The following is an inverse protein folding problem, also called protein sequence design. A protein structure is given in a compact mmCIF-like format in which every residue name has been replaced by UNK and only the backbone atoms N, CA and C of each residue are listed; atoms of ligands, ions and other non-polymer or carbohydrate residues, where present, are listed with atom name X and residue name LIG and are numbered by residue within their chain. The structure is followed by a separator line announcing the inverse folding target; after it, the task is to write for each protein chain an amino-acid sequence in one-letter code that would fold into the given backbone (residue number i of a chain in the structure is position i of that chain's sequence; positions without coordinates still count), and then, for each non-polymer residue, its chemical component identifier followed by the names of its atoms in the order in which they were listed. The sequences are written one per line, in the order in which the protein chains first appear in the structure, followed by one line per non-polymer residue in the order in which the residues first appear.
data_IF_094991189143
#
_entry.id   IF_094991189143
#
_cell.length_a   1.000
_cell.length_b   1.000
_cell.length_c   1.000
_cell.angle_alpha   90.00
_cell.angle_beta   90.00
_cell.angle_gamma   90.00
#
_symmetry.space_group_name_H-M   'P 1'
#
loop_
_entity.id
_entity.type
_entity.pdbx_description
1 polymer ?
#
# COMPACT_ATOMS: atom_id res chain seq x y z
N UNK A 1 -23.97 13.98 14.94
CA UNK A 1 -21.73 14.29 15.15
C UNK A 1 -21.40 13.10 15.18
N UNK A 2 -21.58 12.08 14.94
CA UNK A 2 -20.65 10.76 14.46
C UNK A 2 -20.16 11.13 12.85
N UNK A 3 -21.08 11.83 11.72
CA UNK A 3 -20.55 11.84 10.64
C UNK A 3 -19.89 13.21 10.00
N UNK A 4 -19.70 14.15 11.01
CA UNK A 4 -18.71 15.15 11.16
C UNK A 4 -16.93 14.80 11.75
N UNK A 5 -17.03 13.50 12.44
CA UNK A 5 -15.80 12.85 12.93
C UNK A 5 -15.08 12.47 11.58
N UNK A 6 -15.78 11.59 11.20
CA UNK A 6 -15.62 10.72 9.84
C UNK A 6 -14.90 12.01 8.60
N UNK A 7 -15.47 12.78 8.33
CA UNK A 7 -15.62 13.51 7.49
C UNK A 7 -14.07 14.94 7.72
N UNK A 8 -13.78 14.98 8.75
CA UNK A 8 -12.48 15.35 9.36
C UNK A 8 -11.38 14.57 9.21
N UNK A 9 -11.53 13.53 9.52
CA UNK A 9 -10.09 12.41 9.01
C UNK A 9 -10.17 12.19 8.06
N UNK A 10 -11.26 12.05 6.97
CA UNK A 10 -11.35 11.61 5.43
C UNK A 10 -9.97 12.77 4.61
N UNK A 11 -10.31 14.05 5.89
CA UNK A 11 -9.78 15.71 4.87
C UNK A 11 -8.52 15.62 5.60
N UNK A 12 -8.31 15.27 6.93
CA UNK A 12 -6.58 15.46 7.27
C UNK A 12 -5.74 14.17 6.45
N UNK A 13 -6.66 12.96 5.79
CA UNK A 13 -5.67 11.87 5.27
C UNK A 13 -5.61 12.55 3.18
N UNK A 14 -6.73 13.36 3.12
CA UNK A 14 -6.30 14.36 1.65
C UNK A 14 -5.00 14.88 1.60
N UNK A 15 -5.17 15.87 3.36
CA UNK A 15 -3.99 16.59 3.03
C UNK A 15 -2.99 16.34 3.17
N UNK A 16 -2.48 14.86 4.22
CA UNK A 16 -1.27 14.13 3.83
C UNK A 16 -0.95 13.56 2.39
N UNK A 17 -1.96 13.42 1.60
CA UNK A 17 -1.96 12.96 0.33
C UNK A 17 -1.02 14.29 -0.71
N UNK A 18 -1.52 15.17 -0.20
CA UNK A 18 -1.13 16.23 -0.63
C UNK A 18 -0.02 17.14 -0.57
N UNK A 19 0.23 16.78 0.87
CA UNK A 19 1.90 17.59 1.34
C UNK A 19 2.69 17.04 2.11
N UNK A 20 2.31 15.56 2.03
CA UNK A 20 3.32 14.91 3.20
C UNK A 20 4.16 13.96 1.49
N UNK A 21 5.34 13.65 1.47
CA UNK A 21 6.07 13.28 0.54
C UNK A 21 5.77 11.81 0.65
N UNK A 22 5.75 11.27 2.16
CA UNK A 22 5.38 10.14 2.58
C UNK A 22 4.13 9.91 2.26
N UNK A 23 4.36 8.44 1.60
CA UNK A 23 3.10 7.29 0.91
C UNK A 23 2.08 7.12 2.15
N UNK A 24 1.27 7.10 2.36
CA UNK A 24 0.12 6.41 3.24
C UNK A 24 0.41 5.05 3.53
N UNK A 25 0.47 4.69 5.31
CA UNK A 25 0.90 3.93 6.10
C UNK A 25 0.60 2.41 5.40
N UNK A 26 -0.78 2.46 4.94
CA UNK A 26 -1.11 1.13 4.45
C UNK A 26 -0.39 0.94 3.06
N UNK A 27 0.26 2.04 2.06
CA UNK A 27 0.92 1.56 0.68
C UNK A 27 1.89 1.15 0.79
N UNK A 28 3.03 1.96 1.88
CA UNK A 28 4.54 2.15 2.76
C UNK A 28 4.43 0.50 2.65
N UNK A 29 3.72 -0.25 3.37
CA UNK A 29 3.67 -1.38 3.62
C UNK A 29 3.53 -2.99 2.70
N UNK A 30 2.27 -2.30 1.98
CA UNK A 30 1.45 -3.10 0.65
C UNK A 30 2.58 -3.32 -0.30
N UNK A 31 2.88 -1.72 -1.00
CA UNK A 31 3.35 -1.62 -2.11
C UNK A 31 4.97 -2.40 -2.21
N UNK A 32 5.72 -1.82 -0.86
CA UNK A 32 6.52 -2.50 -0.79
C UNK A 32 6.74 -4.03 -0.96
N UNK A 33 6.15 -4.44 0.23
CA UNK A 33 6.00 -6.39 0.47
C UNK A 33 5.48 -6.92 -1.17
N UNK A 34 4.76 -6.08 -1.84
CA UNK A 34 4.32 -7.21 -3.55
C UNK A 34 5.51 -7.15 -4.36
N UNK A 35 6.47 -6.81 -4.05
CA UNK A 35 8.02 -6.22 -4.44
C UNK A 35 8.84 -7.25 -4.24
N UNK A 36 8.60 -8.29 -3.01
CA UNK A 36 9.82 -9.24 -2.83
C UNK A 36 9.14 -10.81 -2.77
N UNK A 37 9.41 -11.10 -4.05
CA UNK A 37 9.26 -12.36 -4.07
C UNK A 37 9.13 -13.21 -2.87
N UNK A 38 9.53 -13.32 -1.97
CA UNK A 38 9.65 -13.98 -1.08
C UNK A 38 8.40 -13.68 -0.08
N UNK A 39 7.85 -12.96 -0.01
CA UNK A 39 6.84 -12.50 0.51
C UNK A 39 5.23 -13.72 -0.01
N UNK A 40 5.55 -13.37 -1.30
CA UNK A 40 4.67 -14.47 -2.05
C UNK A 40 4.79 -15.84 -1.93
N UNK A 41 6.25 -16.62 -1.48
CA UNK A 41 6.70 -17.65 -0.94
C UNK A 41 5.90 -18.19 0.03
N UNK A 42 6.30 -17.06 1.28
CA UNK A 42 6.02 -17.69 2.28
C UNK A 42 4.42 -17.55 2.97
N UNK A 43 4.00 -17.11 2.10
CA UNK A 43 2.53 -16.88 2.23
C UNK A 43 1.87 -17.58 1.69
N UNK A 44 2.31 -18.31 0.98
CA UNK A 44 2.12 -19.20 0.08
C UNK A 44 0.90 -18.34 -1.04
N UNK A 45 1.01 -17.21 -1.33
CA UNK A 45 -0.06 -16.38 -2.29
C UNK A 45 -0.02 -16.81 -3.65
N UNK A 46 -1.17 -16.82 -4.53
CA UNK A 46 -1.12 -17.33 -5.56
C UNK A 46 -1.37 -16.42 -7.05
N UNK A 47 -0.65 -16.72 -8.07
CA UNK A 47 -1.24 -16.21 -8.93
C UNK A 47 -2.58 -15.18 -9.13
N UNK A 48 -2.58 -13.59 -9.33
CA UNK A 48 -4.00 -13.09 -8.90
C UNK A 48 -4.17 -12.64 -7.56
N UNK A 49 -3.61 -13.22 -6.65
CA UNK A 49 -3.75 -12.21 -5.63
C UNK A 49 -3.57 -11.08 -5.05
N UNK A 50 -3.83 -10.48 -4.49
CA UNK A 50 -3.86 -8.37 -4.29
C UNK A 50 -2.52 -8.43 -3.64
N UNK A 51 -1.52 -9.54 -3.13
CA UNK A 51 -0.36 -8.84 -3.06
C UNK A 51 1.14 -9.69 -4.24
N UNK A 52 0.79 -10.11 -5.64
CA UNK A 52 1.22 -10.53 -6.19
C UNK A 52 1.32 -9.78 -7.12
N UNK A 53 2.44 -8.97 -7.45
CA UNK A 53 2.45 -8.75 -8.79
C UNK A 53 3.28 -9.36 -9.90
N UNK A 54 2.69 -9.21 -11.24
CA UNK A 54 3.38 -10.11 -12.12
C UNK A 54 4.78 -9.52 -12.34
N UNK A 55 5.40 -10.86 -12.97
CA UNK A 55 7.37 -10.89 -12.87
C UNK A 55 7.77 -9.35 -13.53
N UNK A 56 7.36 -9.26 -14.58
CA UNK A 56 7.69 -7.83 -15.24
C UNK A 56 7.50 -6.33 -14.34
N UNK A 57 6.19 -6.22 -13.39
CA UNK A 57 6.02 -5.55 -12.70
C UNK A 57 6.85 -5.01 -11.01
N UNK A 58 7.57 -6.29 -11.13
CA UNK A 58 8.48 -6.26 -9.99
C UNK A 58 9.79 -5.27 -9.99
N UNK A 59 9.73 -3.95 -9.43
CA UNK A 59 11.01 -3.10 -9.14
C UNK A 59 11.71 -3.53 -8.26
N UNK A 60 13.25 -3.39 -8.54
CA UNK A 60 14.69 -3.89 -7.64
C UNK A 60 15.18 -2.82 -8.33
N UNK A 61 15.74 -2.15 -7.11
CA UNK A 61 16.77 -0.90 -7.28
C UNK A 61 17.67 -1.20 -6.47
N UNK A 62 18.29 -2.15 -5.45
CA UNK A 62 19.35 -2.11 -5.01
C UNK A 62 20.13 -3.68 -5.16
#
# INVERSE_FOLDING_TARGET
HHGYFVQQVLLLQEQKLKTDPHSLGYARVNEQMKNQPAFAEVFACKKGDKMVLDPADIVKIW
#
